data_IF_841726682889
#
_entry.id   IF_841726682889
#
_cell.length_a   1.000
_cell.length_b   1.000
_cell.length_c   1.000
_cell.angle_alpha   90.00
_cell.angle_beta   90.00
_cell.angle_gamma   90.00
#
_symmetry.space_group_name_H-M   'P 1'
#
loop_
_entity.id
_entity.type
_entity.pdbx_description
1 polymer ?
#
# COMPACT_ATOMS: atom_id res chain seq x y z
N UNK A 1 30.23 -23.42 -53.09
CA UNK A 1 30.91 -22.53 -52.20
C UNK A 1 29.68 -22.09 -51.95
N UNK A 2 28.25 -22.12 -50.81
CA UNK A 2 27.47 -22.08 -50.22
C UNK A 2 26.36 -22.07 -48.78
N UNK A 3 27.34 -23.00 -47.93
CA UNK A 3 27.24 -23.70 -47.03
C UNK A 3 27.43 -22.80 -45.80
N UNK A 4 28.70 -22.45 -45.81
CA UNK A 4 29.34 -21.28 -44.73
C UNK A 4 28.37 -20.22 -44.96
N UNK A 5 28.07 -19.39 -45.76
CA UNK A 5 27.27 -18.03 -46.04
C UNK A 5 26.23 -18.41 -44.90
N UNK A 6 25.36 -19.32 -45.76
CA UNK A 6 23.99 -19.82 -45.02
C UNK A 6 23.94 -20.25 -43.14
N UNK A 7 25.10 -20.87 -42.46
CA UNK A 7 25.28 -20.84 -41.40
C UNK A 7 25.77 -19.75 -40.52
N UNK A 8 26.17 -18.51 -40.90
CA UNK A 8 26.58 -17.14 -40.30
C UNK A 8 26.03 -16.47 -40.40
N UNK A 9 25.09 -16.30 -41.44
CA UNK A 9 23.10 -16.08 -41.80
C UNK A 9 22.89 -16.35 -40.77
N UNK A 10 22.56 -18.08 -40.26
CA UNK A 10 21.58 -18.01 -39.22
C UNK A 10 22.21 -18.08 -37.76
N UNK A 11 23.42 -18.51 -37.77
CA UNK A 11 23.84 -18.17 -36.71
C UNK A 11 23.83 -16.38 -35.97
N UNK A 12 23.74 -15.53 -36.83
CA UNK A 12 23.49 -14.08 -36.33
C UNK A 12 22.08 -13.78 -36.21
N UNK A 13 21.41 -13.91 -36.72
CA UNK A 13 19.82 -13.92 -36.50
C UNK A 13 19.38 -14.56 -35.45
N UNK A 14 20.09 -15.83 -34.22
CA UNK A 14 19.84 -16.46 -33.52
C UNK A 14 20.22 -15.37 -32.45
N UNK A 15 21.70 -15.00 -32.75
CA UNK A 15 22.50 -14.00 -31.34
C UNK A 15 21.45 -12.56 -31.04
N UNK A 16 20.77 -12.09 -32.24
CA UNK A 16 19.85 -11.07 -32.55
C UNK A 16 18.82 -11.63 -31.84
N UNK A 17 17.92 -12.81 -31.69
CA UNK A 17 16.61 -13.26 -30.96
C UNK A 17 17.11 -13.04 -29.67
N UNK A 18 18.30 -13.96 -29.30
CA UNK A 18 18.66 -13.64 -27.92
C UNK A 18 19.20 -12.38 -26.71
N UNK A 19 19.44 -11.33 -27.81
CA UNK A 19 19.70 -10.06 -27.41
C UNK A 19 18.59 -9.32 -27.05
N UNK A 20 17.14 -9.75 -28.28
CA UNK A 20 15.78 -9.00 -27.91
C UNK A 20 14.75 -9.76 -26.45
N UNK A 21 15.71 -10.92 -25.93
CA UNK A 21 15.07 -11.27 -24.79
C UNK A 21 15.29 -10.73 -23.55
N UNK A 22 16.06 -9.69 -23.52
CA UNK A 22 16.28 -8.68 -22.87
C UNK A 22 15.24 -8.49 -22.00
N UNK A 23 15.11 -9.39 -21.09
CA UNK A 23 14.49 -9.07 -19.71
C UNK A 23 13.32 -7.40 -19.98
N UNK A 24 11.96 -7.72 -20.63
CA UNK A 24 10.81 -7.09 -19.60
C UNK A 24 10.45 -7.88 -18.48
N UNK A 25 11.45 -8.15 -17.84
CA UNK A 25 11.19 -8.05 -16.19
C UNK A 25 9.97 -6.59 -15.89
N UNK A 26 8.96 -7.26 -16.12
CA UNK A 26 7.75 -6.06 -15.65
C UNK A 26 7.65 -6.69 -13.79
N UNK A 27 8.79 -5.62 -13.26
CA UNK A 27 9.35 -4.95 -11.55
C UNK A 27 7.29 -5.11 -11.70
N UNK A 28 6.74 -5.76 -10.81
CA UNK A 28 6.08 -5.33 -9.73
C UNK A 28 5.79 -4.23 -9.17
N UNK A 29 5.44 -3.05 -9.12
CA UNK A 29 5.60 -1.78 -8.34
C UNK A 29 5.98 -2.26 -6.61
N UNK A 30 6.81 -2.20 -6.76
CA UNK A 30 7.64 -2.40 -5.06
C UNK A 30 7.40 -1.57 -4.06
N UNK A 31 6.27 -1.46 -3.21
CA UNK A 31 5.38 -0.79 -2.96
C UNK A 31 5.37 -0.80 -1.30
N UNK A 32 5.89 0.00 -0.35
CA UNK A 32 5.80 -0.14 1.16
C UNK A 32 4.64 0.83 1.42
N UNK A 33 4.21 0.52 2.60
CA UNK A 33 3.41 1.45 3.49
C UNK A 33 3.59 1.47 4.68
N UNK A 34 4.00 2.44 5.10
CA UNK A 34 4.05 2.76 6.67
C UNK A 34 2.85 3.48 7.22
N UNK A 35 2.10 2.97 8.19
CA UNK A 35 0.86 3.69 8.93
C UNK A 35 1.26 3.92 10.57
N UNK A 36 0.89 4.66 10.53
CA UNK A 36 0.82 5.58 12.15
C UNK A 36 -0.26 5.72 12.67
N UNK A 37 -1.15 5.80 13.49
CA UNK A 37 -1.98 6.69 14.46
C UNK A 37 -1.99 7.21 15.75
N UNK A 38 -2.46 8.72 15.77
CA UNK A 38 -2.64 8.84 16.69
C UNK A 38 -4.01 9.70 17.15
N UNK A 39 -4.03 9.15 18.52
CA UNK A 39 -5.28 10.13 19.43
C UNK A 39 -5.81 11.44 19.31
N UNK A 40 -6.75 12.41 18.59
CA UNK A 40 -7.36 13.18 18.47
C UNK A 40 -8.62 13.69 19.47
N UNK A 41 -9.33 12.85 19.49
CA UNK A 41 -10.51 12.92 20.36
C UNK A 41 -10.88 12.26 21.11
N UNK A 42 -11.75 12.83 22.14
CA UNK A 42 -12.35 11.13 23.37
C UNK A 42 -14.13 11.91 23.33
N UNK A 43 -14.94 11.07 22.35
CA UNK A 43 -16.00 11.64 22.78
C UNK A 43 -17.23 10.41 24.19
N UNK A 44 -17.05 10.42 25.27
CA UNK A 44 -17.93 9.69 25.91
C UNK A 44 -19.43 9.52 25.93
N UNK A 45 -19.99 10.68 25.55
CA UNK A 45 -20.97 10.51 24.83
C UNK A 45 -21.91 9.24 24.15
N UNK A 46 -20.80 9.21 22.86
CA UNK A 46 -21.40 8.03 22.05
C UNK A 46 -20.20 6.89 22.06
N UNK A 47 -19.64 6.84 23.07
CA UNK A 47 -18.33 6.08 22.96
C UNK A 47 -17.41 5.79 21.61
N UNK A 48 -17.51 7.13 21.51
CA UNK A 48 -16.21 7.32 20.26
C UNK A 48 -14.72 7.90 19.99
N UNK A 49 -14.06 7.27 19.79
CA UNK A 49 -12.59 7.79 19.83
C UNK A 49 -12.53 8.23 18.00
N UNK A 50 -12.11 9.79 18.01
CA UNK A 50 -11.40 9.29 16.99
C UNK A 50 -9.88 9.77 16.60
N UNK A 51 -8.83 8.61 15.70
CA UNK A 51 -7.92 8.95 15.77
C UNK A 51 -7.44 9.80 14.28
N UNK A 52 -6.50 10.55 14.17
CA UNK A 52 -5.57 10.50 12.63
C UNK A 52 -4.52 9.10 12.34
N UNK A 53 -4.72 9.29 11.18
CA UNK A 53 -3.96 8.18 10.24
C UNK A 53 -2.82 8.57 9.64
N UNK A 54 -1.86 8.86 9.91
CA UNK A 54 -0.79 9.02 8.85
C UNK A 54 -0.36 7.87 7.93
N UNK A 55 -0.12 7.63 6.86
CA UNK A 55 -0.02 6.80 5.79
C UNK A 55 1.06 7.08 4.84
N UNK A 56 1.89 6.61 4.59
CA UNK A 56 2.86 6.75 4.14
C UNK A 56 3.16 5.89 2.92
N UNK A 57 3.07 6.34 1.75
CA UNK A 57 3.35 5.58 0.37
C UNK A 57 4.23 5.20 -0.13
N UNK A 58 5.57 4.60 -0.11
CA UNK A 58 6.99 4.59 -0.62
C UNK A 58 6.56 3.78 -1.73
N UNK A 59 7.21 4.43 -3.00
CA UNK A 59 7.53 3.17 -4.10
C UNK A 59 8.45 3.57 -4.48
N UNK A 60 9.65 2.20 -3.77
CA UNK A 60 10.34 1.70 -3.89
C UNK A 60 10.94 1.06 -5.53
N UNK A 61 9.86 1.01 -6.58
CA UNK A 61 9.95 0.82 -7.94
C UNK A 61 10.66 1.94 -8.66
N UNK A 62 11.39 1.34 -10.13
CA UNK A 62 12.04 2.07 -10.57
C UNK A 62 11.26 2.88 -11.94
N UNK A 63 9.08 2.37 -12.05
CA UNK A 63 8.70 3.02 -12.34
C UNK A 63 7.80 3.58 -11.91
N UNK A 64 6.80 4.75 -11.91
CA UNK A 64 5.52 5.14 -11.56
C UNK A 64 4.80 4.40 -11.09
N UNK A 65 4.17 4.47 -10.29
CA UNK A 65 2.81 4.18 -9.78
C UNK A 65 1.67 5.15 -9.88
N UNK A 66 0.60 4.47 -10.60
CA UNK A 66 -0.81 5.16 -10.91
C UNK A 66 -1.76 3.96 -10.02
N UNK A 67 -3.08 5.16 -9.90
CA UNK A 67 -4.26 4.71 -9.37
C UNK A 67 -4.05 4.05 -7.98
N UNK A 68 -3.43 4.51 -7.22
CA UNK A 68 -2.85 3.74 -5.87
C UNK A 68 -4.13 4.11 -5.14
N UNK A 69 -4.07 2.96 -4.43
CA UNK A 69 -5.65 2.80 -3.20
C UNK A 69 -5.25 2.01 -1.93
N UNK A 70 -4.92 2.62 -0.97
CA UNK A 70 -5.56 2.16 -0.18
C UNK A 70 -6.56 1.67 0.91
N UNK A 71 -6.69 0.78 1.62
CA UNK A 71 -8.13 0.85 2.29
C UNK A 71 -7.03 0.65 3.85
N UNK A 72 -7.29 1.93 5.06
CA UNK A 72 -6.87 1.71 6.59
C UNK A 72 -8.24 1.59 7.09
N UNK A 73 -7.58 0.38 7.98
CA UNK A 73 -8.66 0.08 8.73
C UNK A 73 -8.19 0.10 10.25
N UNK A 74 -9.00 0.69 11.05
CA UNK A 74 -8.80 0.82 13.16
C UNK A 74 -9.42 0.44 13.00
N UNK A 75 -9.27 -0.67 14.29
CA UNK A 75 -10.36 -1.54 15.03
C UNK A 75 -9.50 -2.03 17.04
N UNK A 76 -10.48 -2.32 17.59
CA UNK A 76 -10.18 -2.60 18.92
C UNK A 76 -9.67 -3.93 18.78
N UNK A 77 -8.59 -4.04 19.86
CA UNK A 77 -7.79 -5.02 20.02
C UNK A 77 -8.33 -6.42 20.09
N UNK A 78 -8.23 -7.41 19.39
CA UNK A 78 -8.75 -8.67 18.98
C UNK A 78 -8.88 -9.66 20.35
N UNK A 79 -8.30 -9.25 21.59
CA UNK A 79 -8.17 -9.72 22.71
C UNK A 79 -9.59 -9.02 23.83
N UNK A 80 -9.65 -7.99 22.99
CA UNK A 80 -10.93 -7.07 24.20
C UNK A 80 -12.65 -7.98 24.01
N UNK A 81 -13.24 -8.35 24.59
CA UNK A 81 -14.73 -8.89 24.58
C UNK A 81 -15.22 -8.68 23.33
N UNK A 82 -15.25 -7.58 23.04
CA UNK A 82 -16.14 -6.80 21.40
C UNK A 82 -15.05 -6.26 20.56
N UNK A 83 -14.80 -7.01 19.50
CA UNK A 83 -14.25 -6.33 18.14
C UNK A 83 -15.23 -5.49 17.43
N UNK A 84 -13.99 -4.26 17.39
CA UNK A 84 -15.30 -3.22 16.61
C UNK A 84 -14.00 -2.88 15.41
N UNK A 85 -14.87 -2.27 14.58
CA UNK A 85 -13.81 -1.65 13.07
C UNK A 85 -14.57 -0.85 12.86
N UNK A 86 -13.56 0.37 11.94
CA UNK A 86 -14.01 1.44 11.22
C UNK A 86 -12.97 1.39 10.19
N UNK A 87 -13.27 1.72 8.82
CA UNK A 87 -12.56 1.65 7.48
C UNK A 87 -12.43 2.50 6.70
N UNK A 88 -11.80 3.26 6.02
CA UNK A 88 -11.90 4.25 4.59
C UNK A 88 -11.15 3.57 3.80
N UNK A 89 -11.66 3.91 2.66
CA UNK A 89 -10.76 3.92 1.05
C UNK A 89 -10.32 5.24 1.26
N UNK A 90 -9.09 5.22 0.52
CA UNK A 90 -7.84 6.03 0.77
C UNK A 90 -7.45 6.12 -0.89
N UNK A 91 -7.79 7.01 -1.82
CA UNK A 91 -7.63 7.54 -3.16
C UNK A 91 -6.09 8.36 -2.66
N UNK A 92 -4.50 7.42 -3.30
CA UNK A 92 -3.56 8.41 -3.35
C UNK A 92 -3.15 8.96 -4.50
N UNK A 93 -3.52 8.04 -5.40
CA UNK A 93 -3.26 8.86 -6.89
C UNK A 93 -1.65 8.39 -7.64
N UNK A 94 -0.80 9.42 -7.85
CA UNK A 94 0.25 8.22 -8.92
C UNK A 94 1.41 9.05 -7.42
N UNK A 95 1.95 8.15 -7.36
CA UNK A 95 3.19 7.92 -6.97
C UNK A 95 4.68 7.98 -7.22
N UNK A 96 5.15 8.80 -7.47
CA UNK A 96 6.41 8.53 -8.80
C UNK A 96 7.57 7.46 -8.20
N UNK A 97 8.46 7.31 -8.82
CA UNK A 97 9.57 6.62 -9.08
C UNK A 97 10.09 6.53 -7.53
N UNK A 98 10.92 6.10 -6.94
CA UNK A 98 11.80 6.43 -5.39
C UNK A 98 11.32 7.35 -4.97
N UNK A 99 9.79 7.61 -4.40
CA UNK A 99 9.12 8.17 -3.66
C UNK A 99 8.35 8.17 -2.90
N UNK A 100 8.10 9.48 -1.86
CA UNK A 100 7.15 8.96 -0.60
C UNK A 100 6.20 10.16 -0.43
N UNK A 101 4.59 9.13 -0.56
CA UNK A 101 3.73 10.40 -0.86
C UNK A 101 3.08 10.03 0.88
N UNK A 102 2.73 11.22 1.66
CA UNK A 102 1.96 11.07 2.82
C UNK A 102 0.76 11.54 2.93
N UNK A 103 -0.15 10.69 3.36
CA UNK A 103 -1.44 10.99 3.17
C UNK A 103 -2.31 10.85 4.51
N UNK A 104 -2.37 11.90 4.96
CA UNK A 104 -3.55 12.05 6.56
C UNK A 104 -5.19 11.73 6.25
N UNK A 105 -5.23 10.70 6.57
CA UNK A 105 -7.26 10.44 7.09
C UNK A 105 -7.63 10.58 8.57
N UNK A 106 -8.95 11.00 8.97
CA UNK A 106 -9.53 11.02 10.23
C UNK A 106 -10.37 9.44 10.27
N UNK A 107 -10.49 8.92 11.16
CA UNK A 107 -11.22 8.00 11.42
C UNK A 107 -11.36 7.72 13.12
N UNK A 108 -13.38 7.94 13.08
CA UNK A 108 -13.78 7.63 14.20
C UNK A 108 -14.60 6.24 14.85
N UNK A 109 -13.79 5.54 15.64
CA UNK A 109 -14.23 4.38 16.27
C UNK A 109 -14.89 4.32 17.22
N UNK A 110 -16.26 3.96 16.88
CA UNK A 110 -17.66 4.04 18.50
C UNK A 110 -17.36 2.30 18.31
N UNK A 111 -17.49 1.95 19.58
CA UNK A 111 -16.83 1.24 20.54
C UNK A 111 -18.28 0.98 21.63
N UNK A 112 -17.76 -0.14 22.33
CA UNK A 112 -18.64 -0.38 23.68
C UNK A 112 -18.06 0.47 24.71
N UNK A 113 -18.62 1.20 25.72
CA UNK A 113 -18.04 1.38 27.24
C UNK A 113 -16.80 0.91 27.69
N UNK A 114 -17.05 -0.26 27.84
CA UNK A 114 -15.74 -1.40 28.62
C UNK A 114 -14.75 -0.83 27.88
N UNK A 115 -14.50 -1.15 26.41
CA UNK A 115 -13.32 -0.57 25.54
C UNK A 115 -13.15 0.67 25.58
N UNK A 116 -13.70 1.68 25.25
CA UNK A 116 -13.47 2.91 25.38
C UNK A 116 -13.17 3.24 26.43
N UNK A 117 -13.48 2.84 27.68
CA UNK A 117 -12.84 3.20 28.94
C UNK A 117 -10.94 2.87 29.04
N UNK A 118 -10.76 1.82 28.60
CA UNK A 118 -9.55 0.99 28.15
C UNK A 118 -8.44 1.56 27.15
N UNK A 119 -8.96 2.06 25.86
CA UNK A 119 -8.29 2.79 24.82
C UNK A 119 -8.88 3.97 25.11
N UNK A 120 -9.40 4.67 25.93
CA UNK A 120 -9.24 6.41 26.05
C UNK A 120 -8.15 6.67 27.68
N UNK A 121 -7.62 5.76 28.51
CA UNK A 121 -6.83 5.90 29.40
C UNK A 121 -5.47 5.48 28.85
N UNK A 122 -5.11 5.03 27.71
CA UNK A 122 -4.23 4.60 26.86
C UNK A 122 -3.80 3.41 28.09
N UNK A 123 -4.38 2.85 28.52
CA UNK A 123 -4.37 0.79 28.95
C UNK A 123 -4.24 0.31 27.96
N UNK A 124 -4.73 0.61 26.76
CA UNK A 124 -4.60 -0.34 25.55
C UNK A 124 -4.67 0.59 23.93
N UNK A 125 -3.82 -0.11 23.24
CA UNK A 125 -3.94 0.77 21.91
C UNK A 125 -4.85 0.17 21.06
N UNK A 126 -4.64 1.06 19.93
CA UNK A 126 -6.14 0.52 19.00
C UNK A 126 -5.39 0.00 17.62
N UNK A 127 -5.51 -1.06 17.04
CA UNK A 127 -5.10 -1.69 16.33
C UNK A 127 -5.29 -0.44 15.38
N UNK A 128 -4.21 -0.62 13.72
CA UNK A 128 -4.29 -0.11 12.44
C UNK A 128 -3.88 -1.19 11.45
N UNK A 129 -4.21 -0.94 10.60
CA UNK A 129 -3.77 -2.15 9.53
C UNK A 129 -4.31 -1.48 8.01
N UNK A 130 -3.15 -1.09 7.41
CA UNK A 130 -2.95 -0.40 6.31
C UNK A 130 -2.62 -1.46 5.23
N UNK A 131 -3.42 -1.64 4.21
CA UNK A 131 -3.12 -2.19 2.60
C UNK A 131 -3.28 -1.15 1.54
N UNK A 132 -2.77 -1.94 0.44
CA UNK A 132 -2.76 -1.06 -0.69
C UNK A 132 -4.07 -2.10 -1.17
N UNK A 133 -4.93 -1.55 -1.96
CA UNK A 133 -6.02 -2.54 -2.65
C UNK A 133 -6.03 -2.32 -3.98
N UNK A 134 -5.26 -1.10 -4.78
CA UNK A 134 -4.91 -1.30 -5.88
C UNK A 134 -4.18 -0.44 -6.26
N UNK A 135 -3.34 -0.89 -7.70
CA UNK A 135 -2.06 -0.10 -7.72
C UNK A 135 -2.51 -0.80 -9.61
N UNK A 136 -1.64 0.85 -10.11
CA UNK A 136 -1.79 0.40 -11.89
C UNK A 136 -0.19 1.38 -12.15
N UNK A 137 0.06 -0.19 -12.86
CA UNK A 137 1.73 0.51 -13.15
C UNK A 137 1.28 0.75 -14.81
N UNK A 138 1.32 1.90 -15.35
CA UNK A 138 1.05 2.16 -16.74
C UNK A 138 2.36 2.08 -17.16
N UNK A 139 3.10 1.49 -18.20
CA UNK A 139 3.98 0.90 -18.99
C UNK A 139 3.50 1.99 -20.35
N UNK A 140 3.95 3.11 -20.35
CA UNK A 140 3.66 3.88 -22.09
C UNK A 140 5.30 3.30 -22.61
N UNK A 141 5.53 1.86 -22.97
CA UNK A 141 6.57 1.50 -24.15
C UNK A 141 6.91 2.60 -25.03
#
# INVERSE_FOLDING_TARGET
>A
MNYYILIILLGTFFIAGILSCGCNSYAEPDIEINSSVKLVNLSPSDYTITYDISIDVINKGSNNAYDVRAMSIISTPKDLPEYRFAHENIEIGTIPKQETVSVNRRLSLQMTKANYDLLSQGLRDVDVETKITRVSSNIMG
#
